data_IF_285148593244
#
_entry.id   IF_285148593244
#
_cell.length_a   1.000
_cell.length_b   1.000
_cell.length_c   1.000
_cell.angle_alpha   90.00
_cell.angle_beta   90.00
_cell.angle_gamma   90.00
#
_symmetry.space_group_name_H-M   'P 1'
#
loop_
_entity.id
_entity.type
_entity.pdbx_description
1 polymer ?
#
# COMPACT_ATOMS: atom_id res chain seq x y z
N UNK A 1 -2.82 -15.65 2.64
CA UNK A 1 -3.34 -14.75 2.16
C UNK A 1 -2.08 -13.54 2.51
N UNK A 2 -1.82 -12.28 1.73
CA UNK A 2 -1.13 -11.84 1.76
C UNK A 2 -1.59 -10.25 2.07
N UNK A 3 -1.36 -9.33 2.88
CA UNK A 3 -1.65 -7.93 3.06
C UNK A 3 -0.28 -7.19 2.64
N UNK A 4 -0.78 -6.60 1.80
CA UNK A 4 0.15 -5.83 1.04
C UNK A 4 -0.53 -3.88 1.80
N UNK A 5 0.63 -3.45 2.59
CA UNK A 5 0.60 -2.01 2.81
C UNK A 5 1.59 -1.50 2.05
N UNK A 6 1.21 -0.11 1.72
CA UNK A 6 1.80 0.45 0.33
C UNK A 6 1.59 1.84 1.55
N UNK A 7 3.11 2.46 0.91
CA UNK A 7 3.01 3.99 1.97
C UNK A 7 3.23 4.94 0.18
N UNK A 8 2.51 5.64 -0.16
CA UNK A 8 2.68 6.30 -0.97
C UNK A 8 2.04 7.93 -1.34
N UNK A 9 3.30 8.64 -2.31
CA UNK A 9 2.29 10.17 -2.59
C UNK A 9 1.15 10.24 -2.80
N UNK A 10 0.33 11.24 -1.72
CA UNK A 10 -0.78 11.45 -1.84
C UNK A 10 -1.89 11.74 -3.02
N UNK A 11 -0.80 12.34 -4.13
CA UNK A 11 -0.93 12.75 -5.34
C UNK A 11 -1.11 11.40 -6.55
N UNK A 12 -0.46 10.34 -6.02
CA UNK A 12 -0.53 8.94 -6.47
C UNK A 12 -1.71 8.08 -6.34
N UNK A 13 -2.28 8.71 -5.87
CA UNK A 13 -3.72 7.69 -5.01
C UNK A 13 -4.30 7.40 -6.19
N UNK A 14 -5.01 8.14 -6.75
CA UNK A 14 -5.77 8.22 -7.78
C UNK A 14 -5.00 7.08 -8.84
N UNK A 15 -4.54 7.35 -9.09
CA UNK A 15 -3.52 6.25 -10.39
C UNK A 15 -3.53 4.94 -9.81
N UNK A 16 -2.80 4.87 -8.54
CA UNK A 16 -3.02 3.48 -8.14
C UNK A 16 -4.02 3.18 -7.78
N UNK A 17 -5.26 3.35 -7.09
CA UNK A 17 -6.69 2.81 -7.11
C UNK A 17 -6.95 2.58 -8.97
N UNK A 18 -6.90 3.45 -9.67
CA UNK A 18 -7.04 3.13 -11.00
C UNK A 18 -6.93 1.88 -11.40
N UNK A 19 -5.35 1.78 -11.55
CA UNK A 19 -4.56 0.74 -11.78
C UNK A 19 -4.95 -0.59 -11.39
N UNK A 20 -5.17 -0.62 -9.82
CA UNK A 20 -5.52 -1.57 -9.13
C UNK A 20 -7.01 -2.47 -9.77
N UNK A 21 -7.53 -0.96 -9.93
CA UNK A 21 -9.45 -1.63 -10.39
C UNK A 21 -9.31 -2.31 -12.02
N UNK A 22 -8.31 -1.92 -12.63
CA UNK A 22 -8.39 -2.73 -13.50
C UNK A 22 -8.68 -4.05 -13.50
N UNK A 23 -8.01 -4.96 -12.29
CA UNK A 23 -8.93 -6.43 -11.90
C UNK A 23 -9.82 -7.01 -11.71
N UNK A 24 -11.09 -7.23 -11.91
CA UNK A 24 -12.15 -7.20 -11.04
C UNK A 24 -11.87 -8.35 -10.24
N UNK A 25 -11.17 -9.15 -10.02
CA UNK A 25 -11.21 -10.11 -9.11
C UNK A 25 -10.18 -9.42 -7.91
N UNK A 26 -10.32 -8.29 -7.42
CA UNK A 26 -9.00 -7.66 -6.51
C UNK A 26 -10.32 -7.41 -5.84
N UNK A 27 -9.95 -7.88 -4.51
CA UNK A 27 -10.84 -7.06 -2.94
C UNK A 27 -10.61 -6.02 -2.73
N UNK A 28 -11.37 -5.74 -1.46
CA UNK A 28 -11.32 -3.94 -1.41
C UNK A 28 -10.53 -3.40 -0.43
N UNK A 29 -9.58 -1.96 -0.85
CA UNK A 29 -8.75 -1.33 -0.27
C UNK A 29 -9.26 -0.11 0.46
N UNK A 30 -8.68 -0.13 1.32
CA UNK A 30 -8.56 1.06 2.54
C UNK A 30 -7.43 1.62 2.10
N UNK A 31 -7.69 3.17 2.60
CA UNK A 31 -7.15 4.54 2.21
C UNK A 31 -7.13 5.54 3.35
N UNK A 32 -5.69 5.53 3.67
CA UNK A 32 -5.75 6.70 4.86
C UNK A 32 -4.66 7.38 4.79
N UNK A 33 -5.31 8.59 5.02
CA UNK A 33 -3.87 9.74 5.51
C UNK A 33 -3.06 9.59 6.11
N UNK A 34 -1.72 9.54 6.51
CA UNK A 34 -0.67 9.48 7.34
C UNK A 34 0.21 10.43 6.88
N UNK A 35 0.70 10.88 8.10
CA UNK A 35 1.86 11.88 8.61
C UNK A 35 3.62 10.99 8.82
N UNK A 36 4.38 11.11 7.58
CA UNK A 36 5.67 10.18 7.92
C UNK A 36 6.29 11.04 8.39
N UNK A 37 7.34 10.77 9.61
CA UNK A 37 8.62 11.59 9.60
C UNK A 37 9.66 10.19 9.51
N UNK A 38 10.50 11.21 7.88
CA UNK A 38 11.29 10.73 8.04
C UNK A 38 13.23 11.39 7.90
N UNK A 39 14.02 10.82 8.22
CA UNK A 39 15.66 10.74 8.01
C UNK A 39 15.75 11.46 6.79
N UNK A 40 15.87 13.45 6.57
CA UNK A 40 16.47 13.45 5.66
C UNK A 40 17.85 13.89 5.64
N UNK A 41 18.75 13.36 4.13
CA UNK A 41 19.88 13.59 4.60
C UNK A 41 20.02 14.70 3.61
N UNK A 42 20.96 16.04 4.12
CA UNK A 42 21.42 17.07 3.45
C UNK A 42 22.94 16.74 3.17
N UNK A 43 23.33 17.05 1.29
CA UNK A 43 24.43 16.97 1.35
C UNK A 43 25.85 17.81 2.02
N UNK A 44 25.12 18.63 2.80
CA UNK A 44 25.63 19.94 3.30
C UNK A 44 25.65 19.81 4.50
N UNK A 45 24.93 19.18 5.81
CA UNK A 45 24.77 19.37 6.85
C UNK A 45 24.01 18.69 7.46
N UNK A 46 23.82 18.57 9.01
CA UNK A 46 23.30 17.57 9.64
C UNK A 46 22.03 17.06 9.21
N UNK A 47 21.63 16.26 9.78
CA UNK A 47 20.59 15.07 9.56
C UNK A 47 18.93 15.64 9.70
N UNK A 48 18.48 16.28 9.25
CA UNK A 48 17.05 16.74 9.47
C UNK A 48 15.97 16.29 9.58
N UNK A 49 15.02 15.79 10.63
CA UNK A 49 13.51 15.04 10.43
C UNK A 49 12.75 16.53 9.90
N UNK A 50 11.96 15.59 8.51
CA UNK A 50 10.84 16.41 8.07
C UNK A 50 9.38 15.56 8.57
N UNK A 51 8.87 16.12 8.46
CA UNK A 51 7.04 15.49 8.32
C UNK A 51 6.80 15.69 6.87
N UNK A 52 6.01 14.58 6.72
CA UNK A 52 5.54 14.17 4.89
C UNK A 52 4.39 13.65 5.04
N UNK A 53 3.36 14.20 4.60
CA UNK A 53 1.99 13.77 4.33
C UNK A 53 1.98 12.69 3.00
N UNK A 54 1.65 11.25 3.28
CA UNK A 54 1.24 10.43 2.78
C UNK A 54 -0.03 9.88 2.64
N UNK A 55 -0.10 9.36 1.66
CA UNK A 55 -1.03 8.15 2.28
C UNK A 55 -0.64 6.52 2.31
N UNK A 56 -1.58 5.91 3.19
CA UNK A 56 -1.35 4.58 3.62
C UNK A 56 -2.72 3.95 2.56
N UNK A 57 -2.14 2.88 1.75
CA UNK A 57 -3.41 1.72 0.99
C UNK A 57 -3.27 0.52 1.67
N UNK A 58 -3.90 0.09 1.80
CA UNK A 58 -3.82 -1.46 1.95
C UNK A 58 -4.99 -2.27 1.87
N UNK A 59 -4.45 -3.61 1.23
CA UNK A 59 -5.51 -4.70 0.87
C UNK A 59 -4.99 -6.08 1.15
N UNK A 60 -5.78 -6.60 1.29
CA UNK A 60 -5.81 -8.45 1.78
C UNK A 60 -5.86 -9.17 0.78
N UNK A 61 -5.09 -10.33 0.12
CA UNK A 61 -5.43 -10.69 -1.48
C UNK A 61 -5.09 -11.93 -0.67
N UNK A 62 -5.55 -12.93 -1.73
CA UNK A 62 -5.22 -14.75 -1.78
C UNK A 62 -3.30 -14.33 -2.41
N UNK A 63 -2.79 -15.20 -1.72
CA UNK A 63 -1.08 -15.30 -2.43
C UNK A 63 -0.95 -15.12 -3.63
N UNK A 64 -1.33 -15.73 -4.53
CA UNK A 64 -1.21 -15.71 -5.87
C UNK A 64 -1.56 -14.46 -6.57
N UNK A 65 -2.37 -13.59 -5.79
CA UNK A 65 -2.50 -11.98 -6.42
C UNK A 65 -1.34 -11.43 -6.11
N UNK A 66 -0.57 -11.29 -5.09
CA UNK A 66 0.03 -10.76 -4.06
C UNK A 66 1.04 -9.80 -5.40
N UNK A 67 2.58 -10.70 -5.99
CA UNK A 67 3.09 -10.16 -6.58
C UNK A 67 2.40 -9.25 -8.05
N UNK A 68 1.35 -9.20 -8.58
CA UNK A 68 0.24 -8.57 -9.11
C UNK A 68 0.25 -7.05 -8.53
N UNK A 69 -0.38 -7.05 -7.29
CA UNK A 69 -0.51 -5.87 -6.66
C UNK A 69 0.50 -5.15 -6.32
N UNK A 70 1.66 -5.80 -5.95
CA UNK A 70 2.93 -5.11 -5.84
C UNK A 70 3.34 -4.36 -6.90
N UNK A 71 3.58 -5.00 -7.96
CA UNK A 71 3.60 -4.48 -9.25
C UNK A 71 3.28 -3.84 -9.72
N UNK A 72 1.87 -3.25 -9.57
CA UNK A 72 0.94 -2.47 -10.06
C UNK A 72 0.99 -0.99 -9.49
N UNK A 73 0.82 -1.47 -8.27
CA UNK A 73 1.14 -0.44 -7.30
C UNK A 73 2.51 0.81 -7.50
N UNK A 74 3.72 -0.34 -7.32
CA UNK A 74 4.93 0.06 -7.57
C UNK A 74 4.87 0.67 -8.66
N UNK A 75 4.55 0.29 -10.31
CA UNK A 75 4.46 1.55 -11.14
C UNK A 75 3.30 2.75 -11.40
N UNK A 76 2.47 2.73 -10.66
CA UNK A 76 1.44 3.63 -10.49
C UNK A 76 1.99 4.65 -9.75
N UNK A 77 2.66 4.57 -8.67
CA UNK A 77 3.35 5.41 -7.57
C UNK A 77 4.62 6.20 -7.67
N UNK A 78 5.30 5.07 -8.86
CA UNK A 78 7.00 5.85 -8.98
C UNK A 78 6.92 7.23 -9.87
N UNK A 79 7.79 8.34 -9.31
CA UNK A 79 7.95 9.32 -9.95
C UNK A 79 9.42 9.30 -10.26
N UNK A 80 9.99 8.57 -9.68
CA UNK A 80 11.47 8.78 -9.57
C UNK A 80 12.61 9.64 -8.63
N UNK A 81 11.32 10.23 -7.91
CA UNK A 81 11.91 10.71 -6.93
C UNK A 81 12.20 10.23 -5.92
N UNK A 82 13.22 10.74 -4.69
CA UNK A 82 13.27 10.67 -3.47
C UNK A 82 11.86 10.86 -2.50
N UNK A 83 11.10 9.96 -1.79
CA UNK A 83 9.99 10.29 -1.24
C UNK A 83 8.70 9.52 -1.89
N UNK A 84 9.02 8.60 -3.04
CA UNK A 84 7.83 7.92 -3.14
C UNK A 84 7.40 6.76 -2.85
N UNK A 85 8.24 6.51 -1.42
CA UNK A 85 7.53 5.71 -0.70
C UNK A 85 8.32 3.72 -0.20
N UNK A 86 6.97 3.50 0.36
CA UNK A 86 7.32 1.81 0.34
C UNK A 86 6.23 1.07 0.51
N UNK A 87 6.88 -0.33 -0.23
CA UNK A 87 5.49 -1.57 0.10
C UNK A 87 5.80 -2.92 0.83
N UNK A 88 5.28 -3.05 1.25
CA UNK A 88 5.38 -3.93 2.57
C UNK A 88 4.37 -5.05 2.19
N UNK A 89 4.73 -5.84 2.11
CA UNK A 89 3.94 -7.65 2.44
C UNK A 89 3.63 -8.05 3.52
N UNK A 90 3.24 -8.94 4.26
CA UNK A 90 3.02 -9.85 5.19
C UNK A 90 1.91 -10.67 5.17
N UNK A 91 2.36 -11.95 5.88
CA UNK A 91 1.62 -12.71 6.28
C UNK A 91 0.06 -12.74 6.38
N UNK A 92 -0.99 -13.13 6.53
CA UNK A 92 -2.32 -13.29 6.88
C UNK A 92 -2.73 -14.24 7.49
N UNK A 93 -2.64 -14.54 8.74
CA UNK A 93 -3.05 -16.16 9.23
C UNK A 93 -4.54 -16.44 8.86
N UNK A 94 -5.52 -15.50 9.51
CA UNK A 94 -6.83 -15.64 9.22
C UNK A 94 -7.43 -14.56 9.09
N UNK A 95 -8.78 -14.26 8.09
CA UNK A 95 -9.20 -13.54 7.72
C UNK A 95 -11.01 -13.89 8.01
N UNK A 96 -11.38 -13.31 8.40
CA UNK A 96 -13.34 -13.52 9.50
C UNK A 96 -14.24 -12.62 8.63
N UNK A 97 -15.01 -12.76 8.20
CA UNK A 97 -15.99 -12.24 7.57
C UNK A 97 -17.11 -11.80 9.20
N UNK A 98 -17.27 -10.69 9.42
CA UNK A 98 -17.97 -10.67 10.82
C UNK A 98 -19.32 -10.09 10.36
N UNK A 99 -20.33 -10.36 9.78
CA UNK A 99 -21.36 -11.19 9.66
C UNK A 99 -21.61 -12.25 9.58
N UNK A 100 -21.33 -13.04 8.63
CA UNK A 100 -21.56 -14.44 8.96
C UNK A 100 -20.64 -15.37 9.76
N UNK A 101 -19.35 -14.98 10.07
CA UNK A 101 -18.62 -15.68 10.53
C UNK A 101 -17.63 -16.72 9.55
N UNK A 102 -17.74 -16.97 8.59
CA UNK A 102 -17.20 -17.23 7.81
C UNK A 102 -15.71 -17.03 7.22
N UNK A 103 -14.70 -17.91 7.64
CA UNK A 103 -13.29 -17.63 7.65
C UNK A 103 -12.56 -18.40 6.15
N UNK A 104 -11.46 -17.67 6.05
CA UNK A 104 -10.57 -17.95 4.91
C UNK A 104 -10.71 -16.92 3.84
N UNK A 105 -9.94 -17.44 2.41
CA UNK A 105 -9.58 -16.91 1.79
C UNK A 105 -10.81 -16.40 0.57
N UNK A 106 -12.03 -16.94 0.35
CA UNK A 106 -13.30 -16.96 0.39
C UNK A 106 -13.98 -15.39 0.83
N UNK A 107 -13.66 -15.27 2.13
CA UNK A 107 -13.96 -14.17 2.72
C UNK A 107 -13.27 -12.65 2.15
N UNK A 108 -12.20 -12.97 1.35
CA UNK A 108 -12.04 -11.68 0.86
C UNK A 108 -12.15 -10.78 0.11
#
# INVERSE_FOLDING_TARGET
MREIKAIVRRERVVDVIEALHERPDLPGVTISSVEGVGRRRSESGPTEYGEVQMAKIETVVAADLASWVVDTIKRAAFTGRAGDGKIFVMRVEQAVQIRSGEEGPQVL
#
